data_IF_747271756084
#
_entry.id   IF_747271756084
#
_cell.length_a   1.000
_cell.length_b   1.000
_cell.length_c   1.000
_cell.angle_alpha   90.00
_cell.angle_beta   90.00
_cell.angle_gamma   90.00
#
_symmetry.space_group_name_H-M   'P 1'
#
loop_
_entity.id
_entity.type
_entity.pdbx_description
1 polymer ?
#
# COMPACT_ATOMS: atom_id res chain seq x y z
N UNK A 1 11.10 -12.10 -3.87
CA UNK A 1 10.88 -10.54 -3.88
C UNK A 1 10.10 -10.32 -2.47
N UNK A 2 10.45 -10.39 -1.40
CA UNK A 2 9.62 -9.94 -0.33
C UNK A 2 9.46 -8.57 -0.71
N UNK A 3 8.74 -8.13 -1.71
CA UNK A 3 7.69 -6.42 -1.17
C UNK A 3 7.12 -6.29 0.28
N UNK A 4 7.69 -5.61 0.88
CA UNK A 4 6.71 -5.29 2.34
C UNK A 4 5.27 -5.70 2.05
N UNK A 5 4.61 -6.27 3.30
CA UNK A 5 3.36 -7.07 3.25
C UNK A 5 2.80 -5.52 3.39
N UNK A 6 1.35 -5.18 2.56
CA UNK A 6 0.79 -4.08 2.71
C UNK A 6 0.78 -3.58 4.18
N UNK A 7 0.30 -4.90 4.94
CA UNK A 7 0.35 -4.55 6.23
C UNK A 7 1.60 -3.90 7.12
N UNK A 8 3.03 -4.26 6.80
CA UNK A 8 4.02 -3.86 7.33
C UNK A 8 3.80 -2.52 6.96
N UNK A 9 3.73 -2.06 5.53
CA UNK A 9 3.79 -0.32 5.14
C UNK A 9 2.67 0.48 6.25
N UNK A 10 1.79 -0.38 6.65
CA UNK A 10 0.60 0.56 7.36
C UNK A 10 1.30 0.61 8.12
N UNK A 11 1.61 -0.47 9.13
CA UNK A 11 2.43 -0.65 10.65
C UNK A 11 3.11 0.93 10.51
N UNK A 12 3.98 0.77 9.59
CA UNK A 12 5.16 2.04 9.35
C UNK A 12 4.60 3.47 9.79
N UNK A 13 3.37 3.64 9.06
CA UNK A 13 2.81 4.77 8.51
C UNK A 13 1.67 4.98 9.61
N UNK A 14 1.56 4.24 10.85
CA UNK A 14 0.52 4.81 11.55
C UNK A 14 -0.53 4.08 11.77
N UNK A 15 -0.80 3.15 10.71
CA UNK A 15 -1.92 2.79 10.38
C UNK A 15 -2.62 1.43 11.23
N UNK A 16 -3.77 1.54 11.62
CA UNK A 16 -4.23 -0.08 12.56
C UNK A 16 -4.15 -1.59 11.82
N UNK A 17 -4.21 -1.27 10.60
CA UNK A 17 -4.16 -2.84 9.69
C UNK A 17 -3.90 -1.99 8.30
N UNK A 18 -3.65 -2.87 7.73
CA UNK A 18 -3.29 -2.66 5.94
C UNK A 18 -4.38 -3.03 5.17
N UNK A 19 -6.03 -2.44 5.37
CA UNK A 19 -7.19 -2.71 4.93
C UNK A 19 -7.44 -1.27 5.11
N UNK A 20 -7.78 -0.42 6.60
CA UNK A 20 -7.34 0.92 6.14
C UNK A 20 -6.53 1.69 5.32
N UNK A 21 -5.32 1.74 5.98
CA UNK A 21 -3.99 1.97 4.88
C UNK A 21 -4.78 1.55 3.10
N UNK A 22 -5.23 0.56 2.92
CA UNK A 22 -5.18 0.46 1.24
C UNK A 22 -6.80 1.08 0.71
N UNK A 23 -7.44 1.29 2.21
CA UNK A 23 -8.86 2.66 1.91
C UNK A 23 -8.03 4.24 1.34
N UNK A 24 -7.66 4.76 2.44
CA UNK A 24 -7.00 6.19 2.20
C UNK A 24 -5.61 6.13 1.12
N UNK A 25 -5.12 4.85 0.89
CA UNK A 25 -4.41 5.33 -0.56
C UNK A 25 -4.63 5.06 -1.52
N UNK A 26 -5.42 4.20 -1.52
CA UNK A 26 -6.76 4.44 -3.15
C UNK A 26 -7.60 5.99 -3.06
N UNK A 27 -8.02 6.59 -1.73
CA UNK A 27 -8.88 7.80 -2.10
C UNK A 27 -6.97 8.73 -2.43
N UNK A 28 -6.19 8.80 -1.89
CA UNK A 28 -4.84 9.74 -2.66
C UNK A 28 -4.84 9.44 -3.93
N UNK A 29 -4.25 8.13 -4.30
CA UNK A 29 -3.98 7.82 -5.60
C UNK A 29 -4.73 7.31 -6.55
N UNK A 30 -6.15 6.85 -5.89
CA UNK A 30 -7.41 6.45 -7.40
C UNK A 30 -6.40 4.58 -7.41
N UNK A 31 -5.43 4.04 -6.69
CA UNK A 31 -5.43 2.64 -7.08
C UNK A 31 -5.28 1.55 -6.09
N UNK A 32 -5.55 0.85 -6.07
CA UNK A 32 -4.79 0.12 -4.84
C UNK A 32 -3.26 -0.11 -4.68
N UNK A 33 -2.89 -0.61 -3.40
CA UNK A 33 -1.14 -0.84 -3.63
C UNK A 33 -0.77 -1.34 -4.34
N UNK A 34 -1.38 -2.82 -4.83
CA UNK A 34 -0.70 -3.58 -5.56
C UNK A 34 -0.49 -3.49 -6.81
N UNK A 35 -1.95 -2.47 -7.69
CA UNK A 35 -1.57 -2.21 -8.98
C UNK A 35 -0.71 -0.76 -8.98
N UNK A 36 -0.15 -0.04 -7.79
CA UNK A 36 0.27 0.72 -7.67
C UNK A 36 1.67 0.44 -7.63
N UNK A 37 1.87 -0.39 -7.15
CA UNK A 37 3.30 -1.36 -7.19
C UNK A 37 3.61 -1.98 -8.41
N UNK A 38 2.65 -2.56 -9.19
CA UNK A 38 2.70 -3.06 -10.45
C UNK A 38 3.02 -2.15 -11.31
N UNK A 39 2.45 -0.85 -11.06
CA UNK A 39 2.72 0.10 -12.80
C UNK A 39 3.75 0.74 -11.91
N UNK A 40 4.34 1.01 -11.13
CA UNK A 40 5.70 1.85 -10.30
C UNK A 40 6.91 0.70 -10.19
N UNK A 41 6.35 -0.23 -10.11
CA UNK A 41 7.52 -1.24 -9.17
C UNK A 41 8.76 -1.56 -10.21
N UNK A 42 9.10 -1.33 -11.43
CA UNK A 42 10.16 -1.75 -12.62
C UNK A 42 11.42 -0.19 -12.61
N UNK A 43 11.37 0.15 -10.97
CA UNK A 43 12.71 1.18 -11.27
C UNK A 43 13.46 -0.63 -9.52
#
# INVERSE_FOLDING_TARGET
>A
REGAAVADVAEALGFSDGRSFARAFRGWTGLAPADYRDRHGDI
#
